data_IF_729625259793
#
_entry.id   IF_729625259793
#
_cell.length_a   1.000
_cell.length_b   1.000
_cell.length_c   1.000
_cell.angle_alpha   90.00
_cell.angle_beta   90.00
_cell.angle_gamma   90.00
#
_symmetry.space_group_name_H-M   'P 1'
#
loop_
_entity.id
_entity.type
_entity.pdbx_description
1 polymer ?
#
# COMPACT_ATOMS: atom_id res chain seq x y z
N UNK A 1 -24.91 -10.70 -1.56
CA UNK A 1 -25.40 -10.94 -0.69
C UNK A 1 -23.97 -10.57 0.18
N UNK A 2 -23.50 -10.44 1.72
CA UNK A 2 -22.46 -10.42 2.23
C UNK A 2 -21.26 -11.35 2.55
N UNK A 3 -20.12 -11.43 2.27
CA UNK A 3 -19.61 -12.53 2.64
C UNK A 3 -19.55 -12.91 4.27
N UNK A 4 -19.47 -13.96 4.70
CA UNK A 4 -19.25 -14.55 6.15
C UNK A 4 -18.30 -15.00 7.03
N UNK A 5 -17.63 -15.46 5.90
CA UNK A 5 -16.11 -15.91 6.27
C UNK A 5 -14.72 -15.30 5.39
N UNK A 6 -13.98 -14.39 5.58
CA UNK A 6 -12.93 -14.08 4.79
C UNK A 6 -11.73 -14.35 5.18
N UNK A 7 -10.67 -14.96 4.46
CA UNK A 7 -9.39 -15.08 4.46
C UNK A 7 -8.23 -13.78 3.76
N UNK A 8 -7.94 -13.41 4.53
CA UNK A 8 -6.58 -11.87 3.99
C UNK A 8 -5.21 -13.04 4.16
N UNK A 9 -4.59 -12.50 3.22
CA UNK A 9 -3.61 -13.30 2.92
C UNK A 9 -2.45 -12.34 2.75
N UNK A 10 -1.44 -12.09 3.66
CA UNK A 10 -0.31 -11.06 4.39
C UNK A 10 -0.24 -11.19 5.51
N UNK A 11 0.22 -10.70 6.28
CA UNK A 11 1.50 -9.90 7.56
C UNK A 11 1.67 -9.26 8.36
N UNK A 12 1.69 -7.90 7.66
CA UNK A 12 1.87 -6.40 7.36
C UNK A 12 0.69 -5.55 8.09
N UNK A 13 1.30 -4.25 8.72
CA UNK A 13 -0.07 -3.70 9.25
C UNK A 13 -1.21 -3.39 8.45
N UNK A 14 -1.02 -3.22 7.03
CA UNK A 14 -2.28 -3.68 6.05
C UNK A 14 -3.19 -4.54 6.36
N UNK A 15 -2.50 -5.70 6.62
CA UNK A 15 -3.07 -6.69 6.38
C UNK A 15 -4.00 -6.72 7.79
N UNK A 16 -3.33 -6.41 8.86
CA UNK A 16 -4.17 -6.38 10.11
C UNK A 16 -4.94 -5.41 10.42
N UNK A 17 -4.55 -3.90 9.55
CA UNK A 17 -5.92 -3.24 9.33
C UNK A 17 -7.38 -3.92 8.56
N UNK A 18 -6.66 -4.54 7.33
CA UNK A 18 -8.18 -5.26 6.29
C UNK A 18 -8.84 -6.36 7.35
N UNK A 19 -7.73 -7.20 8.02
CA UNK A 19 -9.01 -7.84 8.86
C UNK A 19 -9.95 -7.17 10.27
N UNK A 20 -9.24 -6.12 10.52
CA UNK A 20 -9.91 -5.72 11.73
C UNK A 20 -11.07 -4.66 10.79
N UNK A 21 -10.90 -3.79 9.65
CA UNK A 21 -11.98 -3.12 8.51
C UNK A 21 -13.10 -4.20 8.56
N UNK A 22 -12.57 -5.56 7.94
CA UNK A 22 -13.44 -6.50 7.18
C UNK A 22 -14.52 -7.06 8.58
N UNK A 23 -13.55 -7.31 9.79
CA UNK A 23 -14.27 -7.79 10.91
C UNK A 23 -15.33 -6.98 11.18
N UNK A 24 -15.46 -5.83 11.40
CA UNK A 24 -16.63 -4.71 11.15
C UNK A 24 -17.73 -4.46 10.55
N UNK A 25 -17.55 -5.42 9.11
CA UNK A 25 -18.02 -4.92 7.76
C UNK A 25 -19.86 -5.76 8.50
N UNK A 26 -21.00 -5.61 7.68
CA UNK A 26 -22.15 -6.52 7.94
C UNK A 26 -21.89 -7.54 7.28
N UNK A 27 -22.76 -8.13 7.70
CA UNK A 27 -22.75 -9.90 8.05
C UNK A 27 -21.03 -11.08 8.22
N UNK A 28 -20.28 -10.18 8.23
CA UNK A 28 -18.81 -11.03 8.48
C UNK A 28 -18.59 -11.75 9.44
N UNK A 29 -19.10 -12.97 9.57
CA UNK A 29 -18.60 -13.97 11.34
C UNK A 29 -17.22 -14.07 11.61
N UNK A 30 -16.66 -14.54 10.62
CA UNK A 30 -15.21 -14.52 11.09
C UNK A 30 -14.48 -13.83 10.07
N UNK A 31 -13.05 -13.48 10.59
CA UNK A 31 -11.75 -12.97 9.53
C UNK A 31 -11.01 -14.01 9.68
N UNK A 32 -10.25 -14.94 8.69
CA UNK A 32 -8.40 -15.85 8.89
C UNK A 32 -7.59 -14.64 8.33
N UNK A 33 -6.14 -14.71 8.89
CA UNK A 33 -5.17 -13.89 8.41
C UNK A 33 -4.08 -14.93 8.36
N UNK A 34 -3.72 -15.01 7.20
CA UNK A 34 -2.71 -16.04 7.05
C UNK A 34 -1.15 -15.53 6.39
N UNK A 35 -0.10 -15.27 6.62
CA UNK A 35 0.40 -15.82 8.10
C UNK A 35 0.15 -15.18 9.37
N UNK A 36 -0.58 -13.46 8.99
CA UNK A 36 -0.73 -12.73 9.96
C UNK A 36 0.28 -12.88 10.73
N UNK A 37 0.32 -11.77 11.89
CA UNK A 37 1.68 -11.30 12.94
C UNK A 37 1.08 -11.68 14.47
N UNK A 38 2.22 -10.29 15.17
CA UNK A 38 1.75 -10.99 16.79
C UNK A 38 0.55 -10.29 16.80
N UNK A 39 -0.11 -9.21 16.44
CA UNK A 39 -1.78 -8.62 16.98
C UNK A 39 -2.61 -9.21 16.44
N UNK A 40 -2.69 -10.31 15.04
CA UNK A 40 -3.85 -10.91 14.41
C UNK A 40 -4.84 -11.29 15.18
N UNK A 41 -4.18 -12.21 16.41
CA UNK A 41 -5.26 -13.12 17.45
C UNK A 41 -6.10 -12.38 18.54
N UNK A 42 -5.57 -10.53 18.25
CA UNK A 42 -6.28 -9.14 19.16
C UNK A 42 -6.83 -8.74 18.78
N UNK A 43 -7.36 -8.86 17.58
CA UNK A 43 -8.80 -8.52 16.68
C UNK A 43 -9.95 -9.53 16.62
N UNK A 44 -10.91 -8.55 17.29
CA UNK A 44 -12.18 -9.34 17.52
C UNK A 44 -12.55 -9.79 16.01
N UNK A 45 -13.19 -11.29 16.78
CA UNK A 45 -13.67 -12.28 15.09
C UNK A 45 -12.46 -12.60 14.31
N UNK A 46 -11.46 -12.04 14.44
CA UNK A 46 -10.04 -12.74 13.74
C UNK A 46 -9.27 -14.07 14.18
N UNK A 47 -9.06 -15.09 13.21
CA UNK A 47 -8.21 -16.07 13.34
C UNK A 47 -7.01 -15.85 12.80
N UNK A 48 -5.47 -16.68 13.13
CA UNK A 48 -4.48 -17.01 11.98
C UNK A 48 -4.17 -18.08 11.93
N UNK A 49 -3.58 -18.15 11.34
CA UNK A 49 -3.43 -19.43 10.14
C UNK A 49 -1.71 -19.41 9.45
N UNK A 50 -1.08 -20.50 10.56
CA UNK A 50 0.21 -21.20 10.02
C UNK A 50 0.47 -21.14 8.68
N UNK A 51 0.27 -20.40 7.69
CA UNK A 51 0.41 -20.89 6.35
C UNK A 51 0.80 -19.55 5.67
N UNK A 52 2.27 -19.63 4.79
CA UNK A 52 3.09 -18.75 4.25
C UNK A 52 1.99 -17.82 3.01
N UNK A 53 2.42 -17.10 3.26
CA UNK A 53 1.76 -16.05 1.91
C UNK A 53 2.23 -16.10 0.60
N UNK A 54 3.26 -17.09 0.25
CA UNK A 54 3.73 -17.73 -0.97
C UNK A 54 3.49 -18.89 -0.97
N UNK A 55 2.29 -19.87 -0.20
CA UNK A 55 1.81 -20.98 -0.31
C UNK A 55 0.20 -21.37 -0.62
N UNK A 56 0.28 -20.84 -1.84
CA UNK A 56 -0.86 -20.90 -2.84
C UNK A 56 -1.60 -22.35 -2.47
N UNK A 57 -0.87 -23.93 -1.99
CA UNK A 57 -1.51 -25.37 -2.27
C UNK A 57 -2.36 -24.96 -0.62
N UNK A 58 -1.02 -24.49 0.36
CA UNK A 58 -2.13 -24.40 2.00
C UNK A 58 -2.89 -23.15 1.81
N UNK A 59 -3.08 -22.24 1.24
CA UNK A 59 -3.99 -21.43 1.21
C UNK A 59 -5.38 -21.63 0.59
N UNK A 60 -5.05 -22.41 -0.39
CA UNK A 60 -6.09 -22.91 -0.73
C UNK A 60 -7.09 -24.35 -0.30
N UNK A 61 -6.16 -24.90 0.57
CA UNK A 61 -7.05 -25.97 1.19
C UNK A 61 -6.83 -25.60 2.72
N UNK A 62 -7.12 -24.74 3.21
CA UNK A 62 -7.35 -23.75 4.44
C UNK A 62 -8.31 -23.34 3.91
N UNK A 63 -8.54 -22.47 2.84
CA UNK A 63 -10.00 -21.48 2.41
C UNK A 63 -11.38 -22.52 1.92
N UNK A 64 -10.75 -23.60 1.45
CA UNK A 64 -11.98 -25.06 1.18
C UNK A 64 -12.18 -25.69 2.76
N UNK A 65 -11.12 -25.40 3.56
CA UNK A 65 -12.06 -26.42 4.74
C UNK A 65 -12.48 -25.56 5.65
N UNK A 66 -12.02 -24.14 5.89
CA UNK A 66 -12.78 -23.01 6.44
C UNK A 66 -14.51 -22.85 5.79
N UNK A 67 -14.50 -23.08 4.63
CA UNK A 67 -15.94 -22.27 4.23
C UNK A 67 -15.41 -20.91 3.82
N UNK A 68 -14.43 -20.62 2.84
CA UNK A 68 -14.27 -19.42 2.82
C UNK A 68 -14.76 -18.55 1.77
N UNK A 69 -15.89 -17.72 1.82
CA UNK A 69 -16.59 -16.96 0.94
C UNK A 69 -15.78 -15.67 -0.15
N UNK A 70 -14.33 -15.09 0.62
CA UNK A 70 -13.91 -14.06 -0.16
C UNK A 70 -12.20 -14.51 0.35
N UNK A 71 -11.68 -14.51 -0.74
CA UNK A 71 -9.99 -13.84 0.03
C UNK A 71 -9.57 -12.86 -0.78
N UNK A 72 -8.58 -11.80 -0.13
CA UNK A 72 -8.51 -10.29 -0.07
C UNK A 72 -6.59 -10.74 0.26
N UNK A 73 -6.34 -10.48 -1.00
CA UNK A 73 -4.58 -10.70 -0.93
C UNK A 73 -4.02 -9.02 -1.01
N UNK A 74 -3.60 -9.42 0.21
CA UNK A 74 -3.01 -7.87 0.77
C UNK A 74 -1.11 -7.59 -0.25
N UNK A 75 -0.22 -8.48 0.08
CA UNK A 75 0.78 -8.00 -0.44
C UNK A 75 1.20 -8.54 -2.03
N UNK A 76 1.65 -7.70 -2.97
CA UNK A 76 2.14 -7.91 -4.21
C UNK A 76 3.00 -8.97 -4.70
N UNK A 77 3.73 -9.45 -3.82
CA UNK A 77 4.17 -10.34 -4.01
C UNK A 77 3.38 -11.62 -4.66
N UNK A 78 2.70 -12.26 -3.40
CA UNK A 78 2.07 -13.32 -4.32
C UNK A 78 1.12 -12.82 -5.53
N UNK A 79 0.76 -11.98 -5.64
CA UNK A 79 -0.51 -11.30 -6.87
C UNK A 79 0.48 -11.74 -7.75
N UNK A 80 1.88 -11.03 -7.79
CA UNK A 80 2.65 -11.00 -9.00
C UNK A 80 2.98 -12.83 -9.45
N UNK A 81 2.88 -13.72 -8.32
CA UNK A 81 3.22 -15.10 -8.51
C UNK A 81 2.32 -15.85 -9.00
N UNK A 82 0.90 -15.11 -9.01
CA UNK A 82 -0.22 -15.57 -9.43
C UNK A 82 -1.35 -16.32 -8.85
N UNK A 83 -1.18 -16.13 -7.21
CA UNK A 83 -1.90 -16.55 -6.07
C UNK A 83 -3.46 -16.22 -6.74
N UNK A 84 -3.80 -15.15 -6.96
CA UNK A 84 -5.43 -14.70 -7.59
C UNK A 84 -5.95 -15.76 -8.56
N UNK A 85 -4.98 -15.92 -9.47
CA UNK A 85 -5.40 -17.26 -10.30
C UNK A 85 -5.60 -18.24 -10.00
N UNK A 86 -4.74 -18.83 -9.32
CA UNK A 86 -4.65 -20.33 -8.11
C UNK A 86 -5.85 -20.48 -7.99
N UNK A 87 -6.65 -19.51 -7.41
CA UNK A 87 -7.25 -19.58 -6.35
C UNK A 87 -8.95 -19.34 -6.84
N UNK A 88 -8.77 -18.84 -7.45
CA UNK A 88 -10.20 -18.41 -8.21
C UNK A 88 -10.02 -19.30 -9.90
N UNK A 89 -9.03 -20.26 -10.53
CA UNK A 89 -9.16 -20.99 -10.64
C UNK A 89 -9.56 -22.81 -10.11
N UNK A 90 -9.51 -22.73 -8.64
CA UNK A 90 -10.24 -23.67 -7.69
C UNK A 90 -11.88 -22.83 -7.49
N UNK A 91 -12.35 -22.04 -7.82
CA UNK A 91 -13.28 -21.60 -7.49
C UNK A 91 -14.04 -20.64 -6.35
N UNK A 92 -12.79 -19.81 -5.72
CA UNK A 92 -12.64 -19.24 -4.82
C UNK A 92 -13.08 -17.31 -5.44
N UNK A 93 -14.24 -16.66 -4.99
CA UNK A 93 -14.06 -15.33 -5.08
C UNK A 93 -12.50 -14.49 -4.24
N UNK A 94 -11.46 -13.93 -5.26
CA UNK A 94 -10.95 -13.18 -4.86
C UNK A 94 -10.29 -11.71 -5.26
N UNK A 95 -10.60 -10.97 -4.41
CA UNK A 95 -9.86 -9.49 -4.14
C UNK A 95 -8.38 -9.24 -4.54
N UNK A 96 -8.12 -8.92 -5.60
CA UNK A 96 -6.52 -9.13 -6.02
C UNK A 96 -6.67 -9.11 -7.55
N UNK A 97 -5.63 -8.09 -8.66
CA UNK A 97 -5.44 -8.97 -10.09
C UNK A 97 -4.80 -9.96 -10.07
N UNK A 98 -5.23 -10.80 -11.23
CA UNK A 98 -3.66 -11.92 -11.67
C UNK A 98 -2.60 -11.26 -11.84
N UNK A 99 -1.76 -12.50 -12.32
CA UNK A 99 -0.29 -11.93 -12.19
C UNK A 99 -0.17 -11.34 -13.66
N UNK A 100 -0.84 -11.04 -14.53
CA UNK A 100 -0.83 -10.15 -16.17
C UNK A 100 -0.97 -8.85 -15.38
N UNK A 101 -2.49 -8.82 -14.41
CA UNK A 101 -2.64 -7.10 -14.02
C UNK A 101 -1.95 -7.42 -12.53
N UNK A 102 -1.06 -7.58 -12.20
CA UNK A 102 -0.05 -6.97 -11.06
C UNK A 102 1.12 -6.49 -11.77
N UNK A 103 1.22 -7.31 -13.65
CA UNK A 103 2.68 -6.52 -13.91
C UNK A 103 2.79 -5.13 -13.93
N UNK A 104 1.08 -3.92 -13.16
CA UNK A 104 1.34 -2.95 -12.52
C UNK A 104 2.01 -2.58 -12.18
N UNK A 105 2.24 -3.21 -11.05
CA UNK A 105 3.05 -3.08 -9.89
C UNK A 105 5.07 -3.58 -9.64
N UNK A 106 4.57 -4.74 -10.47
CA UNK A 106 5.66 -5.78 -10.82
C UNK A 106 6.50 -5.40 -11.61
N UNK A 107 5.99 -4.45 -13.02
CA UNK A 107 7.26 -3.90 -13.49
C UNK A 107 6.80 -2.37 -13.90
N UNK A 108 7.70 -1.74 -14.03
CA UNK A 108 7.97 0.26 -14.37
C UNK A 108 7.50 0.14 -15.45
N UNK A 109 8.80 -0.52 -16.02
CA UNK A 109 8.51 -0.97 -17.99
C UNK A 109 7.42 -0.74 -18.37
N UNK A 110 7.24 -2.12 -17.96
CA UNK A 110 5.38 -2.69 -18.73
C UNK A 110 4.19 -1.76 -18.07
N UNK A 111 4.12 -1.09 -16.63
CA UNK A 111 3.57 0.00 -16.67
C UNK A 111 3.40 1.29 -17.53
N UNK A 112 5.03 1.83 -17.63
CA UNK A 112 4.82 2.85 -18.32
C UNK A 112 4.53 2.68 -20.20
N UNK A 113 5.07 1.57 -20.42
CA UNK A 113 4.22 1.34 -21.90
C UNK A 113 2.49 1.44 -21.59
N UNK A 114 2.02 1.40 -20.79
CA UNK A 114 0.48 1.00 -20.20
C UNK A 114 -0.05 2.32 -20.39
N UNK A 115 1.20 3.06 -19.67
CA UNK A 115 0.45 4.42 -19.33
C UNK A 115 0.83 5.59 -21.03
N UNK A 116 2.04 4.99 -21.70
CA UNK A 116 1.74 6.09 -22.67
C UNK A 116 0.79 5.01 -23.92
N UNK A 117 0.27 4.01 -23.79
CA UNK A 117 -0.68 3.48 -24.40
C UNK A 117 -2.26 4.17 -24.38
N UNK A 118 -2.23 4.27 -23.30
CA UNK A 118 -3.50 4.58 -22.51
C UNK A 118 -3.77 6.30 -21.93
N UNK A 119 -2.57 7.25 -22.67
CA UNK A 119 -2.30 8.60 -22.62
C UNK A 119 -2.41 8.95 -21.17
N UNK A 120 -2.11 7.91 -20.35
CA UNK A 120 -2.10 8.73 -18.98
C UNK A 120 -0.65 9.48 -18.91
N UNK A 121 -0.99 10.67 -18.28
CA UNK A 121 0.21 11.23 -17.89
C UNK A 121 1.15 10.53 -16.66
N UNK A 122 2.15 11.10 -17.26
CA UNK A 122 3.81 10.62 -16.18
C UNK A 122 4.46 11.09 -16.88
N UNK A 123 5.87 11.06 -15.94
CA UNK A 123 7.35 11.73 -16.53
C UNK A 123 7.72 10.93 -17.78
N UNK A 124 8.45 11.73 -18.31
CA UNK A 124 9.40 11.48 -19.80
C UNK A 124 10.77 9.86 -19.35
N UNK A 125 10.67 9.25 -19.92
CA UNK A 125 11.06 8.05 -19.29
C UNK A 125 11.83 6.85 -20.43
N UNK A 126 13.12 6.23 -19.63
CA UNK A 126 13.54 5.29 -20.87
C UNK A 126 13.84 4.15 -19.78
N UNK A 127 13.81 3.23 -20.53
CA UNK A 127 14.44 1.84 -20.30
C UNK A 127 15.43 1.27 -20.56
N UNK A 128 16.57 1.37 -20.16
CA UNK A 128 17.65 0.49 -20.45
C UNK A 128 17.90 -1.04 -19.98
N UNK A 129 18.97 -1.77 -20.91
CA UNK A 129 19.18 -2.92 -19.64
C UNK A 129 21.02 -3.23 -19.73
N UNK A 130 21.61 -2.17 -19.90
CA UNK A 130 23.20 -1.75 -19.26
C UNK A 130 23.26 -0.68 -18.76
N UNK A 131 24.23 -0.63 -18.19
CA UNK A 131 25.13 0.54 -17.58
C UNK A 131 24.77 1.84 -18.43
N UNK A 132 25.83 1.11 -19.97
CA UNK A 132 26.30 1.87 -20.67
C UNK A 132 25.01 2.67 -21.56
N UNK A 133 23.96 1.99 -21.69
CA UNK A 133 22.89 2.35 -22.81
C UNK A 133 22.11 4.00 -21.49
N UNK A 134 22.31 3.39 -20.16
CA UNK A 134 21.81 3.99 -19.39
C UNK A 134 22.40 5.37 -19.09
N UNK A 135 24.19 5.66 -18.53
CA UNK A 135 24.86 6.49 -19.21
C UNK A 135 24.61 7.29 -20.48
N UNK A 136 24.57 6.60 -21.20
CA UNK A 136 24.34 7.36 -22.61
C UNK A 136 23.14 8.29 -22.52
N UNK A 137 21.82 7.75 -22.26
CA UNK A 137 20.38 8.66 -22.03
C UNK A 137 20.94 9.82 -21.09
N UNK A 138 21.30 9.21 -20.13
CA UNK A 138 21.83 10.43 -19.17
C UNK A 138 22.50 11.94 -19.26
N UNK A 139 23.83 11.14 -20.72
CA UNK A 139 24.20 12.33 -20.90
C UNK A 139 23.55 13.19 -21.78
N UNK A 140 22.63 12.41 -22.64
CA UNK A 140 22.02 12.84 -23.93
C UNK A 140 20.91 13.91 -22.74
N UNK A 141 20.51 13.52 -21.89
CA UNK A 141 19.35 14.66 -20.96
C UNK A 141 20.26 15.69 -20.21
N UNK A 142 21.56 15.56 -20.46
CA UNK A 142 22.38 16.55 -19.18
C UNK A 142 21.84 17.25 -18.00
N UNK A 143 20.83 16.20 -17.20
CA UNK A 143 20.53 16.38 -15.81
C UNK A 143 20.33 15.37 -15.26
N UNK A 144 19.99 15.72 -13.62
CA UNK A 144 20.26 14.21 -13.23
C UNK A 144 18.53 13.87 -13.65
N UNK A 145 18.36 12.15 -13.49
CA UNK A 145 17.06 11.26 -13.66
C UNK A 145 16.63 10.82 -12.57
N UNK A 146 15.72 10.89 -12.13
CA UNK A 146 15.19 9.83 -11.35
C UNK A 146 15.75 8.03 -11.99
N UNK A 147 15.95 7.23 -11.08
CA UNK A 147 16.86 5.67 -11.09
C UNK A 147 15.63 4.89 -10.95
N UNK A 148 15.20 4.15 -11.30
CA UNK A 148 13.96 3.39 -10.93
C UNK A 148 14.68 1.59 -11.04
N UNK A 149 14.92 0.56 -10.02
CA UNK A 149 15.10 -0.78 -10.72
C UNK A 149 13.42 -1.47 -11.35
N UNK A 150 13.35 -1.98 -12.17
CA UNK A 150 12.08 -2.53 -12.72
C UNK A 150 12.53 -4.08 -11.83
N UNK A 151 10.70 -4.33 -11.41
CA UNK A 151 10.64 -5.30 -10.43
C UNK A 151 10.21 -4.67 -9.20
N UNK A 152 9.95 -6.26 -8.15
CA UNK A 152 9.55 -6.01 -6.77
C UNK A 152 10.62 -5.46 -5.83
N UNK A 153 10.75 -4.01 -5.38
CA UNK A 153 12.12 -3.95 -4.94
C UNK A 153 11.41 -3.43 -2.87
N UNK A 154 10.51 -3.35 -2.74
CA UNK A 154 9.79 -2.95 -1.48
C UNK A 154 10.47 -1.76 -1.02
N UNK A 155 10.27 -0.55 -1.87
CA UNK A 155 10.23 0.31 -2.22
C UNK A 155 11.47 0.81 -2.11
N UNK A 156 12.16 0.29 -2.29
CA UNK A 156 14.26 0.66 -2.20
C UNK A 156 14.69 0.94 -3.33
N UNK A 157 13.97 0.41 -4.55
CA UNK A 157 14.20 0.06 -5.91
C UNK A 157 14.42 1.76 -6.43
N UNK A 158 14.28 2.86 -5.96
CA UNK A 158 14.09 3.97 -6.20
C UNK A 158 15.39 4.74 -5.58
N UNK A 159 16.33 5.85 -6.78
CA UNK A 159 16.87 6.80 -6.16
C UNK A 159 16.43 8.09 -7.15
N UNK A 160 16.26 9.28 -6.01
CA UNK A 160 16.22 10.64 -6.87
C UNK A 160 17.68 11.58 -6.39
N UNK A 161 18.74 11.14 -7.08
CA UNK A 161 19.79 12.00 -7.41
C UNK A 161 19.56 13.39 -7.26
N UNK A 162 20.55 14.38 -6.73
CA UNK A 162 20.26 15.52 -7.15
C UNK A 162 21.19 16.23 -7.95
N UNK A 163 22.42 15.19 -8.43
CA UNK A 163 23.22 15.95 -9.38
C UNK A 163 23.54 14.72 -10.57
N UNK A 164 24.38 14.91 -11.40
CA UNK A 164 24.74 14.13 -12.11
C UNK A 164 26.05 12.48 -11.35
N UNK A 165 26.56 13.06 -10.67
CA UNK A 165 27.84 12.43 -10.39
C UNK A 165 26.93 11.00 -9.44
N UNK A 166 25.25 11.91 -8.63
CA UNK A 166 25.34 11.08 -7.50
C UNK A 166 24.13 10.09 -8.48
N UNK A 167 23.75 10.53 -9.85
CA UNK A 167 22.80 9.93 -11.03
C UNK A 167 23.50 8.95 -11.50
N UNK A 168 24.78 8.90 -11.91
CA UNK A 168 25.83 7.98 -12.51
C UNK A 168 26.09 6.31 -11.35
N UNK A 169 26.30 7.22 -10.07
CA UNK A 169 26.22 6.01 -9.09
C UNK A 169 25.33 5.50 -8.48
N UNK A 170 24.23 6.09 -9.00
CA UNK A 170 22.71 5.38 -8.91
C UNK A 170 22.23 4.43 -9.58
N UNK A 171 22.86 4.97 -11.03
CA UNK A 171 22.68 4.04 -12.22
C UNK A 171 23.49 2.71 -12.02
N UNK A 172 24.88 2.57 -11.81
CA UNK A 172 25.87 1.55 -11.58
C UNK A 172 25.49 0.75 -10.79
N UNK A 173 25.04 0.97 -9.39
CA UNK A 173 24.43 0.90 -8.14
C UNK A 173 22.87 0.00 -8.52
N UNK A 174 22.55 0.68 -9.35
CA UNK A 174 20.93 -0.60 -9.74
C UNK A 174 21.21 -1.47 -10.82
N UNK A 175 22.17 -1.67 -11.72
CA UNK A 175 22.53 -2.63 -12.31
C UNK A 175 23.56 -3.51 -11.85
N UNK A 176 24.60 -3.66 -10.66
CA UNK A 176 25.62 -4.23 -9.61
C UNK A 176 24.87 -5.29 -8.79
N UNK A 177 24.06 -5.79 -9.16
CA UNK A 177 23.05 -7.10 -9.02
C UNK A 177 22.76 -6.73 -7.35
N UNK A 178 22.80 -5.47 -6.64
CA UNK A 178 21.90 -5.18 -5.50
C UNK A 178 20.36 -5.55 -5.24
N UNK A 179 20.08 -5.10 -6.51
CA UNK A 179 18.11 -6.06 -6.57
C UNK A 179 17.95 -7.13 -7.65
N UNK A 180 19.26 -7.93 -7.41
CA UNK A 180 18.53 -9.45 -8.31
C UNK A 180 18.19 -9.16 -9.72
N UNK A 181 17.26 -9.70 -9.89
CA UNK A 181 16.34 -10.03 -10.92
C UNK A 181 15.71 -8.71 -11.06
N UNK A 182 15.31 -7.64 -10.76
CA UNK A 182 14.99 -6.73 -10.87
C UNK A 182 15.60 -5.55 -11.44
N UNK A 183 17.25 -5.62 -11.04
CA UNK A 183 18.25 -4.96 -11.76
C UNK A 183 18.45 -5.17 -12.87
N UNK A 184 17.59 -6.25 -13.87
CA UNK A 184 17.99 -6.16 -14.86
C UNK A 184 17.59 -5.43 -16.03
N UNK A 185 16.58 -4.48 -15.61
CA UNK A 185 15.99 -3.24 -16.45
C UNK A 185 16.34 -1.84 -15.23
N UNK A 186 16.59 -1.39 -15.68
CA UNK A 186 16.22 0.33 -14.90
C UNK A 186 15.47 0.98 -16.33
N UNK A 187 14.90 1.93 -15.48
CA UNK A 187 14.04 2.53 -15.91
C UNK A 187 14.15 4.36 -15.35
N UNK A 188 14.85 5.37 -16.24
CA UNK A 188 14.90 6.06 -15.45
C UNK A 188 14.03 7.39 -16.32
N UNK A 189 13.63 8.26 -15.70
CA UNK A 189 12.65 8.93 -16.06
C UNK A 189 12.82 10.45 -15.42
N UNK A 190 12.60 11.24 -15.91
CA UNK A 190 12.39 12.77 -15.55
C UNK A 190 11.67 13.32 -14.11
N UNK A 191 13.02 14.14 -13.76
CA UNK A 191 12.50 14.50 -12.13
C UNK A 191 10.86 15.35 -12.43
N UNK A 192 10.18 14.93 -11.47
CA UNK A 192 8.91 16.20 -11.60
C UNK A 192 8.61 16.35 -10.22
N UNK A 193 8.15 17.91 -9.87
CA UNK A 193 8.03 18.24 -8.40
C UNK A 193 6.31 18.77 -8.37
N UNK A 194 6.10 18.48 -6.87
CA UNK A 194 5.02 19.14 -6.75
C UNK A 194 4.56 18.07 -5.50
N UNK A 195 4.07 18.43 -5.08
CA UNK A 195 3.11 17.45 -3.79
C UNK A 195 2.91 15.94 -4.12
N UNK A 196 2.89 14.76 -3.36
CA UNK A 196 2.85 13.57 -3.34
C UNK A 196 1.07 13.65 -3.02
N UNK A 197 0.33 12.93 -3.82
CA UNK A 197 -0.88 12.46 -3.19
C UNK A 197 -1.25 10.38 -3.64
N UNK A 198 -1.66 10.12 -3.05
CA UNK A 198 -2.37 8.42 -3.24
C UNK A 198 -3.85 8.52 -3.30
N UNK A 199 -4.07 8.05 -4.76
CA UNK A 199 -5.79 7.54 -5.10
C UNK A 199 -5.85 6.20 -5.28
N UNK A 200 -7.13 6.07 -5.03
CA UNK A 200 -7.41 4.45 -4.82
C UNK A 200 -8.31 4.51 -5.70
N UNK A 201 -8.43 3.32 -6.64
CA UNK A 201 -10.24 2.71 -6.82
C UNK A 201 -9.99 1.46 -6.63
N UNK A 202 -11.28 0.58 -5.69
CA UNK A 202 -11.87 -0.73 -6.10
C UNK A 202 -12.30 -0.65 -7.44
N UNK A 203 -12.16 -1.50 -8.11
CA UNK A 203 -12.59 -2.27 -9.57
C UNK A 203 -12.94 -3.63 -9.59
N UNK A 204 -13.81 -3.89 -10.38
CA UNK A 204 -14.38 -5.16 -10.50
C UNK A 204 -13.88 -5.93 -12.14
N UNK A 205 -13.02 -4.23 -13.45
CA UNK A 205 -12.37 -4.70 -14.37
C UNK A 205 -13.03 -3.71 -14.97
N UNK A 206 -14.55 -3.66 -15.19
CA UNK A 206 -15.35 -2.50 -15.77
C UNK A 206 -16.11 -1.53 -15.14
N UNK A 207 -16.19 -1.60 -13.65
CA UNK A 207 -16.67 -0.33 -12.82
C UNK A 207 -15.24 -0.04 -11.72
N UNK A 208 -15.91 1.11 -11.27
CA UNK A 208 -14.74 1.44 -9.89
C UNK A 208 -15.76 2.50 -9.30
N UNK A 209 -15.19 1.92 -8.07
CA UNK A 209 -15.43 2.96 -6.28
C UNK A 209 -14.42 3.85 -6.35
N UNK A 210 -14.13 5.25 -6.03
CA UNK A 210 -12.85 5.84 -5.25
C UNK A 210 -12.94 5.61 -4.07
N UNK A 211 -12.00 5.99 -3.42
CA UNK A 211 -11.69 5.80 -2.02
C UNK A 211 -11.76 7.05 -1.51
N UNK A 212 -11.40 7.59 -0.73
CA UNK A 212 -10.84 9.15 -0.42
C UNK A 212 -9.40 8.76 -0.31
N UNK A 213 -8.54 9.75 -1.21
CA UNK A 213 -7.36 10.20 -1.45
C UNK A 213 -6.46 10.48 -0.22
N UNK A 214 -5.33 9.45 0.05
CA UNK A 214 -4.06 9.76 0.89
C UNK A 214 -3.05 10.67 0.70
N UNK A 215 -2.19 10.93 1.71
CA UNK A 215 -1.41 11.07 1.75
C UNK A 215 0.15 10.33 3.16
N UNK A 216 1.09 9.88 2.46
CA UNK A 216 1.83 9.29 2.98
C UNK A 216 3.67 10.15 3.08
N UNK A 217 4.28 9.73 4.14
CA UNK A 217 5.56 10.57 4.41
C UNK A 217 6.65 9.52 4.18
N UNK A 218 7.05 9.87 2.96
CA UNK A 218 8.26 8.58 2.64
C UNK A 218 9.41 8.80 3.25
N UNK A 219 9.88 9.58 3.87
CA UNK A 219 11.23 10.13 4.85
C UNK A 219 11.32 9.07 6.00
N UNK A 220 12.29 8.85 6.26
CA UNK A 220 12.69 7.97 7.71
C UNK A 220 12.57 9.38 8.52
N UNK A 221 13.32 10.45 8.38
CA UNK A 221 13.30 11.65 9.32
C UNK A 221 12.51 12.85 9.16
N UNK A 222 12.26 13.74 10.57
CA UNK A 222 11.32 14.89 10.59
C UNK A 222 11.96 15.94 9.30
N UNK A 223 10.97 16.67 9.31
CA UNK A 223 11.47 17.61 7.49
C UNK A 223 11.14 17.21 6.53
N UNK A 224 11.20 15.68 6.10
CA UNK A 224 11.24 15.02 5.17
C UNK A 224 12.71 14.73 5.05
N UNK A 225 13.10 14.40 5.84
CA UNK A 225 14.88 14.06 5.52
C UNK A 225 15.13 13.08 5.49
N UNK A 226 16.35 12.05 4.91
CA UNK A 226 16.97 10.87 5.33
C UNK A 226 16.59 10.33 3.89
N UNK A 227 16.74 8.64 4.54
CA UNK A 227 16.01 7.80 3.35
C UNK A 227 15.16 7.71 3.06
N UNK A 228 14.27 6.92 1.64
CA UNK A 228 13.30 6.43 1.52
C UNK A 228 12.30 5.18 2.57
N UNK A 229 11.60 5.52 2.75
CA UNK A 229 11.06 3.79 3.69
C UNK A 229 9.80 3.54 3.16
N UNK A 230 9.47 2.54 3.49
CA UNK A 230 7.67 2.13 3.37
C UNK A 230 6.97 3.08 3.64
N UNK A 231 6.83 4.04 4.10
CA UNK A 231 6.15 5.53 5.24
C UNK A 231 6.10 5.13 6.10
N UNK A 232 6.46 6.19 7.06
CA UNK A 232 6.26 6.85 8.14
C UNK A 232 4.68 7.07 9.14
N UNK A 233 4.27 6.78 8.13
CA UNK A 233 2.92 7.80 8.18
C UNK A 233 1.88 7.88 7.36
N UNK A 234 0.73 7.92 7.20
CA UNK A 234 -0.43 9.00 6.36
C UNK A 234 -1.44 9.64 7.27
N UNK A 235 -2.39 10.31 6.08
CA UNK A 235 -3.28 10.46 6.49
C UNK A 235 -4.08 10.63 5.92
N UNK A 236 -5.68 10.76 5.48
CA UNK A 236 -6.56 10.99 4.81
C UNK A 236 -8.00 11.44 5.36
N UNK A 237 -8.75 12.27 4.44
CA UNK A 237 -8.69 12.63 3.35
C UNK A 237 -7.53 13.55 3.05
N UNK A 238 -6.82 13.42 1.62
CA UNK A 238 -5.56 14.50 1.45
C UNK A 238 -6.75 15.28 0.56
N UNK A 239 -6.39 16.69 1.49
CA UNK A 239 -7.13 17.89 0.99
C UNK A 239 -6.35 18.27 -0.03
N UNK A 240 -5.44 17.90 -0.68
CA UNK A 240 -5.10 18.43 -2.11
C UNK A 240 -5.27 17.84 -3.32
N UNK A 241 -6.35 16.76 -2.96
CA UNK A 241 -6.58 15.95 -4.23
C UNK A 241 -8.64 16.05 -3.69
N UNK A 242 -8.88 16.72 -3.12
CA UNK A 242 -10.55 16.81 -3.10
C UNK A 242 -11.50 17.38 -4.44
N UNK A 243 -12.76 17.25 -4.23
CA UNK A 243 -13.74 17.60 -5.29
C UNK A 243 -13.45 17.14 -6.77
N UNK A 244 -13.03 18.19 -7.31
CA UNK A 244 -12.59 18.68 -8.96
C UNK A 244 -11.53 18.24 -9.23
N UNK A 245 -10.30 18.22 -8.51
CA UNK A 245 -9.36 17.44 -8.70
C UNK A 245 -9.21 16.33 -8.28
N UNK A 246 -9.95 15.60 -7.56
CA UNK A 246 -10.07 14.02 -7.68
C UNK A 246 -10.65 13.40 -8.63
N UNK A 247 -11.92 14.37 -9.60
CA UNK A 247 -12.46 13.97 -10.87
C UNK A 247 -11.51 14.04 -12.02
N UNK A 248 -10.68 15.58 -11.67
CA UNK A 248 -9.68 14.93 -12.91
C UNK A 248 -8.69 14.02 -12.41
N UNK A 249 -8.26 13.71 -11.74
CA UNK A 249 -7.50 12.51 -11.34
C UNK A 249 -7.98 11.03 -11.64
N UNK A 250 -9.52 10.74 -11.41
CA UNK A 250 -10.13 9.69 -12.24
C UNK A 250 -10.14 9.62 -13.25
N UNK A 251 -10.15 10.48 -13.91
CA UNK A 251 -10.81 10.94 -15.68
C UNK A 251 -9.51 10.83 -16.09
N UNK A 252 -8.26 11.07 -15.66
CA UNK A 252 -7.32 11.23 -16.78
C UNK A 252 -6.08 10.27 -15.98
N UNK A 253 -6.24 9.51 -15.51
CA UNK A 253 -5.39 8.49 -14.92
C UNK A 253 -5.72 7.05 -14.78
N UNK A 254 -7.17 7.02 -13.92
CA UNK A 254 -7.65 5.69 -13.39
C UNK A 254 -8.56 4.94 -14.40
N UNK A 255 -9.81 6.04 -15.23
CA UNK A 255 -10.44 5.77 -16.29
C UNK A 255 -9.54 4.81 -17.35
N UNK A 256 -8.60 6.11 -17.87
CA UNK A 256 -7.83 5.32 -18.99
C UNK A 256 -6.98 3.60 -18.01
N UNK A 257 -6.36 3.72 -17.25
CA UNK A 257 -5.65 2.58 -17.00
C UNK A 257 -6.43 1.39 -17.15
N UNK A 258 -7.71 1.45 -16.56
CA UNK A 258 -8.54 0.23 -16.46
C UNK A 258 -9.37 0.24 -17.86
N UNK A 259 -9.42 0.76 -18.70
CA UNK A 259 -9.21 0.65 -20.42
C UNK A 259 -8.54 -0.01 -21.07
N UNK A 260 -7.03 0.38 -20.85
CA UNK A 260 -5.89 -0.19 -21.24
C UNK A 260 -5.89 -1.64 -20.93
N UNK A 261 -6.00 -1.72 -19.49
CA UNK A 261 -5.83 -3.29 -19.21
C UNK A 261 -7.47 -4.09 -19.58
N UNK A 262 -8.74 -3.36 -20.11
CA UNK A 262 -9.50 -4.12 -20.46
C UNK A 262 -9.07 -4.75 -22.22
N UNK A 263 -8.21 -3.55 -22.86
CA UNK A 263 -7.99 -3.85 -24.06
C UNK A 263 -7.04 -4.42 -24.18
N UNK A 264 -6.22 -5.23 -23.26
CA UNK A 264 -5.18 -5.98 -23.27
C UNK A 264 -6.15 -7.15 -22.98
N UNK A 265 -7.23 -7.65 -22.77
CA UNK A 265 -7.67 -8.65 -21.89
C UNK A 265 -7.60 -8.92 -20.89
N UNK A 266 -7.28 -7.87 -19.81
CA UNK A 266 -6.92 -8.68 -18.49
C UNK A 266 -7.96 -8.34 -17.56
N UNK A 267 -8.74 -9.46 -17.01
CA UNK A 267 -9.06 -9.18 -15.97
C UNK A 267 -8.85 -8.99 -14.30
N UNK A 268 -9.01 -7.79 -14.75
CA UNK A 268 -8.16 -6.74 -13.49
C UNK A 268 -9.83 -6.63 -11.92
N UNK A 269 -9.70 -7.25 -10.96
CA UNK A 269 -10.23 -7.11 -9.75
C UNK A 269 -9.21 -7.46 -8.84
N UNK A 270 -9.37 -5.90 -8.34
CA UNK A 270 -9.05 -5.23 -7.30
C UNK A 270 -8.81 -3.87 -6.88
N UNK A 271 -7.46 -3.38 -6.33
CA UNK A 271 -6.81 -2.08 -5.95
C UNK A 271 -6.26 -1.41 -7.25
N UNK A 272 -6.97 -0.13 -8.14
CA UNK A 272 -5.66 0.20 -8.60
C UNK A 272 -5.22 1.35 -7.99
N UNK A 273 -3.89 1.41 -7.47
CA UNK A 273 -3.71 2.52 -7.02
C UNK A 273 -2.76 3.43 -7.63
N UNK A 274 -2.93 4.57 -7.43
CA UNK A 274 -2.23 5.54 -8.18
C UNK A 274 -1.14 6.52 -7.45
N UNK A 275 0.21 6.45 -7.34
CA UNK A 275 0.74 7.59 -6.79
C UNK A 275 0.83 8.74 -7.59
N UNK A 276 0.49 9.65 -6.96
CA UNK A 276 0.29 11.05 -8.29
C UNK A 276 1.49 12.09 -7.86
N UNK A 277 2.32 12.46 -8.75
CA UNK A 277 2.97 14.01 -8.20
C UNK A 277 1.71 15.15 -9.21
N UNK A 278 1.56 15.99 -8.35
CA UNK A 278 0.30 17.49 -8.61
C UNK A 278 1.68 18.62 -8.98
N UNK A 279 1.40 18.44 -10.27
CA UNK A 279 2.16 19.84 -10.99
C UNK A 279 1.13 20.24 -11.30
N UNK A 280 1.94 21.69 -12.01
CA UNK A 280 1.32 22.71 -13.00
C UNK A 280 0.75 22.06 -13.89
N UNK A 281 0.97 21.10 -14.73
CA UNK A 281 0.32 20.57 -15.59
C UNK A 281 -1.14 19.30 -15.46
N UNK A 282 -1.12 19.75 -14.17
CA UNK A 282 -1.83 18.61 -13.14
C UNK A 282 -1.65 17.33 -12.84
N UNK A 283 -2.47 16.35 -12.70
CA UNK A 283 -1.88 15.10 -11.82
C UNK A 283 -0.91 14.03 -13.04
N UNK A 284 0.28 13.99 -12.90
CA UNK A 284 1.34 13.04 -12.98
C UNK A 284 1.42 11.69 -12.55
N UNK A 285 1.12 10.33 -13.10
CA UNK A 285 1.46 9.05 -12.13
C UNK A 285 3.04 8.94 -12.38
N UNK A 286 3.41 8.83 -10.99
CA UNK A 286 4.91 8.06 -10.48
C UNK A 286 5.04 6.40 -10.44
N UNK A 287 3.84 6.09 -9.83
CA UNK A 287 4.13 4.63 -9.75
C UNK A 287 2.42 3.97 -9.79
N UNK A 288 2.20 2.93 -10.43
CA UNK A 288 0.97 2.23 -9.21
C UNK A 288 1.28 1.07 -8.76
N UNK A 289 0.49 0.89 -7.66
CA UNK A 289 0.67 -0.41 -6.74
C UNK A 289 -1.11 -1.27 -7.14
N UNK A 290 -0.26 -2.62 -7.42
CA UNK A 290 -2.19 -2.91 -7.23
C UNK A 290 -2.34 -3.78 -6.23
N UNK A 291 -2.46 -3.47 -4.92
CA UNK A 291 -2.87 -3.45 -3.97
C UNK A 291 -3.34 -2.14 -2.96
N UNK A 292 -3.74 -2.64 -1.65
CA UNK A 292 -3.66 -0.91 -0.81
C UNK A 292 -2.32 -0.92 -0.26
N UNK A 293 -2.50 0.49 -0.37
CA UNK A 293 -0.94 1.20 0.20
C UNK A 293 -0.97 1.01 2.00
N UNK A 294 0.34 0.78 2.40
CA UNK A 294 0.78 0.61 3.35
C UNK A 294 1.88 1.56 3.73
N UNK A 295 1.51 3.00 4.69
CA UNK A 295 0.14 2.69 5.62
C UNK A 295 -1.35 3.54 5.40
N UNK A 296 -1.09 4.08 4.31
CA UNK A 296 -2.48 4.59 3.88
C UNK A 296 -3.73 3.14 3.63
N UNK A 297 -3.43 1.58 3.62
CA UNK A 297 -4.87 1.39 4.13
C UNK A 297 -5.27 1.24 5.79
N UNK A 298 -4.11 1.40 6.32
CA UNK A 298 -4.56 1.60 8.03
C UNK A 298 -5.38 3.02 8.26
N UNK A 299 -4.68 4.17 7.59
CA UNK A 299 -5.63 5.28 7.50
C UNK A 299 -6.78 5.11 6.71
N UNK A 300 -7.02 4.66 5.65
CA UNK A 300 -8.47 4.99 4.84
C UNK A 300 -9.34 3.17 5.84
N UNK A 301 -9.01 2.67 6.50
CA UNK A 301 -9.99 1.57 6.96
C UNK A 301 -11.09 2.42 8.39
N UNK A 302 -10.36 3.13 8.81
CA UNK A 302 -11.35 3.58 9.79
C UNK A 302 -12.47 4.67 9.28
N UNK A 303 -12.08 5.04 8.01
CA UNK A 303 -13.31 5.61 6.99
C UNK A 303 -14.65 5.30 6.10
N UNK A 304 -14.04 3.54 6.46
CA UNK A 304 -14.75 3.21 5.35
C UNK A 304 -15.77 1.99 6.17
N UNK A 305 -17.11 2.40 5.31
CA UNK A 305 -18.05 1.70 5.97
C UNK A 305 -18.55 0.64 6.33
N UNK A 306 -19.77 0.05 6.90
CA UNK A 306 -19.42 -1.90 6.99
C UNK A 306 -19.68 -2.31 5.95
N UNK A 307 -20.05 -1.63 4.60
CA UNK A 307 -20.59 -2.47 3.39
C UNK A 307 -18.93 -2.78 3.00
N UNK A 308 -18.19 -2.41 2.95
CA UNK A 308 -16.58 -2.23 2.68
C UNK A 308 -16.23 -4.48 2.54
N UNK A 309 -16.91 -5.45 3.05
CA UNK A 309 -16.59 -6.69 3.24
C UNK A 309 -17.49 -7.02 1.19
N UNK A 310 -19.17 -6.35 1.58
CA UNK A 310 -19.49 -6.75 0.01
C UNK A 310 -19.56 -6.11 -0.62
N UNK A 311 -18.73 -5.04 -1.02
CA UNK A 311 -18.18 -4.05 -2.06
C UNK A 311 -16.80 -5.07 -2.63
N UNK A 312 -15.63 -5.75 -1.70
CA UNK A 312 -14.89 -6.04 -2.21
C UNK A 312 -15.29 -7.77 -3.01
N UNK A 313 -15.87 -8.29 -2.02
CA UNK A 313 -16.79 -9.24 -2.62
C UNK A 313 -17.39 -9.24 -3.89
N UNK A 314 -18.36 -8.31 -4.24
CA UNK A 314 -18.43 -7.52 -5.69
C UNK A 314 -17.57 -7.37 -6.55
N UNK A 315 -16.35 -6.65 -6.49
CA UNK A 315 -15.18 -7.01 -7.27
C UNK A 315 -14.99 -7.96 -7.87
N UNK A 316 -14.30 -9.03 -6.25
CA UNK A 316 -13.59 -10.09 -6.93
C UNK A 316 -15.20 -10.89 -7.54
N UNK A 317 -16.03 -11.07 -8.10
CA UNK A 317 -16.97 -11.54 -8.54
C UNK A 317 -17.29 -10.93 -10.00
N UNK A 318 -16.48 -9.98 -10.13
CA UNK A 318 -16.82 -8.84 -11.40
C UNK A 318 -18.35 -8.48 -11.54
N UNK A 319 -19.00 -8.11 -10.42
CA UNK A 319 -19.95 -7.40 -9.91
C UNK A 319 -19.67 -6.37 -9.17
N UNK A 320 -18.84 -5.34 -9.35
CA UNK A 320 -19.56 -4.00 -8.90
C UNK A 320 -20.99 -3.51 -8.86
N UNK A 321 -21.80 -3.77 -9.87
CA UNK A 321 -23.30 -3.38 -10.05
C UNK A 321 -24.18 -3.67 -9.20
N UNK A 322 -23.70 -4.86 -8.53
CA UNK A 322 -24.47 -5.56 -7.11
C UNK A 322 -24.11 -4.97 -6.07
N UNK A 323 -22.70 -4.34 -5.53
CA UNK A 323 -22.23 -3.98 -4.68
C UNK A 323 -23.51 -2.40 -4.01
N UNK A 324 -23.78 -2.72 -2.62
CA UNK A 324 -24.33 -1.43 -1.77
C UNK A 324 -22.93 -0.03 -2.21
N UNK A 325 -23.77 0.99 -2.21
CA UNK A 325 -23.08 2.18 -1.93
C UNK A 325 -21.88 1.84 -0.81
N UNK A 326 -20.86 2.06 -0.97
CA UNK A 326 -19.72 2.40 0.19
C UNK A 326 -19.64 3.57 1.21
N UNK A 327 -20.27 3.36 2.41
CA UNK A 327 -20.33 4.80 3.05
C UNK A 327 -18.72 4.96 3.22
N UNK A 328 -18.55 6.53 3.21
CA UNK A 328 -17.77 7.01 4.20
C UNK A 328 -18.19 7.98 4.94
N UNK A 329 -17.17 7.66 6.37
CA UNK A 329 -17.44 8.26 7.30
C UNK A 329 -16.78 9.60 7.41
N UNK A 330 -17.33 10.32 7.78
CA UNK A 330 -17.28 11.86 8.24
C UNK A 330 -15.40 11.97 8.78
N UNK A 331 -15.09 13.33 8.99
CA UNK A 331 -13.64 13.71 9.48
C UNK A 331 -12.86 13.34 8.94
N UNK A 332 -11.59 13.18 9.63
CA UNK A 332 -10.39 12.33 9.03
C UNK A 332 -9.53 11.64 10.00
N UNK A 333 -8.88 10.61 9.18
CA UNK A 333 -7.97 9.72 10.07
C UNK A 333 -6.20 10.20 10.21
N UNK A 334 -5.32 9.87 11.07
CA UNK A 334 -4.12 9.57 10.54
C UNK A 334 -3.33 8.62 11.09
N UNK A 335 -2.53 8.26 10.54
CA UNK A 335 -1.99 7.00 10.82
C UNK A 335 -0.47 7.12 11.35
N UNK A 336 0.53 7.18 12.38
CA UNK A 336 1.88 7.12 12.79
C UNK A 336 2.57 5.98 13.01
N UNK A 337 3.75 5.67 12.32
CA UNK A 337 4.61 4.49 12.23
C UNK A 337 5.53 4.27 13.32
N UNK A 338 5.65 3.41 13.87
CA UNK A 338 6.70 2.69 15.11
C UNK A 338 7.40 1.98 14.38
N UNK A 339 8.53 2.44 14.55
CA UNK A 339 9.81 1.63 13.06
C UNK A 339 11.12 0.87 14.28
N UNK A 340 11.53 -0.35 14.37
CA UNK A 340 12.79 -0.53 14.44
C UNK A 340 13.85 0.05 14.53
N UNK A 341 14.85 -0.19 15.61
CA UNK A 341 16.23 0.20 15.48
C UNK A 341 16.57 -0.21 13.73
N UNK A 342 17.39 0.28 13.06
CA UNK A 342 18.35 0.41 11.83
C UNK A 342 17.35 0.50 10.54
N UNK A 343 16.36 0.86 11.02
CA UNK A 343 15.14 0.74 9.73
C UNK A 343 15.28 1.89 9.12
N UNK A 344 15.09 1.97 7.73
CA UNK A 344 15.03 1.57 6.81
C UNK A 344 16.48 0.67 6.81
N UNK A 345 17.70 0.38 7.16
CA UNK A 345 18.79 -0.36 6.93
C UNK A 345 18.63 -1.83 7.51
N UNK A 346 19.59 -2.08 7.86
CA UNK A 346 20.23 -3.17 9.00
C UNK A 346 18.64 -2.99 10.28
N UNK A 347 17.85 -3.77 10.50
CA UNK A 347 16.76 -3.72 11.30
C UNK A 347 17.26 -5.19 12.55
N UNK A 348 16.85 -4.07 13.91
CA UNK A 348 17.46 -5.14 14.55
C UNK A 348 15.72 -5.47 15.26
N UNK A 349 15.58 -7.25 15.30
CA UNK A 349 14.78 -7.61 16.05
C UNK A 349 14.23 -8.03 16.75
N UNK A 350 13.60 -8.64 17.84
CA UNK A 350 13.38 -9.64 19.40
C UNK A 350 13.34 -8.54 20.00
N UNK A 351 13.07 -7.27 20.25
CA UNK A 351 12.87 -6.30 21.38
C UNK A 351 11.15 -6.47 21.81
N UNK A 352 11.17 -7.29 22.88
CA UNK A 352 9.86 -6.86 23.53
C UNK A 352 8.96 -5.74 23.30
N UNK A 353 8.07 -6.11 23.35
CA UNK A 353 6.92 -5.05 23.18
C UNK A 353 6.61 -4.96 24.87
N UNK A 354 6.58 -3.28 24.95
CA UNK A 354 6.06 -2.99 26.18
C UNK A 354 4.38 -1.84 26.14
N UNK A 355 4.25 -2.27 27.35
CA UNK A 355 2.53 -1.06 27.25
C UNK A 355 1.64 -1.45 26.28
N UNK A 356 0.75 -1.48 26.33
CA UNK A 356 -0.55 -1.31 25.61
C UNK A 356 -1.29 -0.06 25.63
N UNK A 357 -1.80 0.52 24.10
CA UNK A 357 -2.57 1.93 24.75
C UNK A 357 -3.88 1.41 24.69
N UNK A 358 -4.37 2.11 25.91
CA UNK A 358 -5.95 2.29 26.44
C UNK A 358 -6.77 2.34 25.38
N UNK A 359 -7.80 1.26 25.55
CA UNK A 359 -8.77 1.15 24.31
C UNK A 359 -9.53 3.03 24.86
N UNK A 360 -9.73 3.01 23.16
CA UNK A 360 -10.30 4.25 22.66
C UNK A 360 -11.62 4.23 21.38
N UNK A 361 -12.90 4.30 21.16
CA UNK A 361 -13.69 4.05 20.00
C UNK A 361 -12.74 4.58 18.65
N UNK A 362 -12.25 5.73 18.72
CA UNK A 362 -11.47 6.44 17.32
C UNK A 362 -10.09 6.20 17.58
N UNK A 363 -9.43 4.95 18.21
CA UNK A 363 -8.30 4.59 17.94
C UNK A 363 -7.58 3.39 17.98
N UNK A 364 -7.10 2.29 17.17
CA UNK A 364 -6.79 1.36 16.37
C UNK A 364 -4.99 1.25 16.60
N UNK A 365 -4.28 0.46 16.90
CA UNK A 365 -3.37 -0.03 16.88
C UNK A 365 -3.24 -1.16 16.00
N UNK A 366 -2.36 -1.40 14.60
CA UNK A 366 -2.05 -2.01 14.09
C UNK A 366 -1.00 -3.04 14.47
N UNK A 367 -0.68 -4.09 14.21
CA UNK A 367 0.36 -4.35 14.37
C UNK A 367 0.87 -4.64 13.03
N UNK A 368 2.51 -4.67 12.66
CA UNK A 368 3.41 -4.49 11.13
C UNK A 368 4.34 -6.05 11.55
N UNK A 369 5.68 -5.70 11.28
CA UNK A 369 6.65 -6.58 11.94
C UNK A 369 6.55 -7.07 13.06
N UNK A 370 5.61 -7.72 13.99
CA UNK A 370 5.90 -7.80 15.09
C UNK A 370 5.00 -9.88 15.33
N UNK A 371 5.98 -10.31 16.26
CA UNK A 371 5.29 -11.84 16.52
C UNK A 371 5.43 -12.50 17.86
N UNK A 372 4.68 -13.21 17.98
CA UNK A 372 4.11 -13.77 19.35
C UNK A 372 5.39 -14.52 20.32
N UNK A 373 5.10 -13.99 21.22
CA UNK A 373 6.47 -14.78 22.36
C UNK A 373 5.75 -15.79 23.08
N UNK A 374 6.61 -16.88 23.08
CA UNK A 374 5.84 -18.26 24.15
C UNK A 374 5.73 -17.26 25.69
N UNK A 375 5.77 -16.29 26.48
CA UNK A 375 5.34 -16.01 27.35
C UNK A 375 4.07 -15.36 27.06
N UNK A 376 3.32 -15.19 25.71
CA UNK A 376 2.04 -14.42 25.58
C UNK A 376 2.01 -13.16 25.16
N UNK A 377 3.33 -12.99 25.09
CA UNK A 377 3.76 -11.51 24.43
C UNK A 377 4.26 -10.71 22.92
N UNK A 378 4.48 -9.54 22.63
CA UNK A 378 5.45 -9.85 21.34
C UNK A 378 6.58 -9.12 21.34
N UNK A 379 7.10 -9.29 20.30
CA UNK A 379 8.52 -8.96 19.99
C UNK A 379 8.80 -8.63 18.53
N UNK A 380 9.30 -7.33 18.31
CA UNK A 380 9.55 -7.07 16.59
C UNK A 380 10.34 -8.13 16.16
N UNK A 381 10.27 -7.99 14.86
CA UNK A 381 10.46 -8.87 14.10
C UNK A 381 10.06 -8.22 12.32
N UNK A 382 10.38 -7.07 12.15
CA UNK A 382 10.29 -6.25 11.16
C UNK A 382 10.81 -4.70 10.93
N UNK A 383 10.98 -3.98 10.43
CA UNK A 383 11.10 -3.02 10.13
C UNK A 383 10.44 -1.75 10.93
N UNK A 384 8.81 -1.64 9.74
CA UNK A 384 7.89 -1.18 10.38
C UNK A 384 7.34 -1.62 11.76
N UNK A 385 6.82 -1.40 12.92
CA UNK A 385 6.43 -2.82 13.85
C UNK A 385 5.16 -2.46 14.30
N UNK A 386 4.57 -1.09 14.75
CA UNK A 386 3.31 -0.76 15.10
C UNK A 386 2.96 0.45 14.05
N UNK A 387 1.38 0.57 13.91
CA UNK A 387 1.00 1.62 13.38
C UNK A 387 0.21 1.98 13.96
N UNK A 388 -0.11 3.16 14.41
CA UNK A 388 -0.58 3.41 15.63
C UNK A 388 -2.05 4.70 14.79
N UNK A 389 -3.21 4.57 14.66
CA UNK A 389 -4.28 5.08 13.92
C UNK A 389 -5.71 5.87 14.82
N UNK A 390 -5.37 7.08 14.21
CA UNK A 390 -6.75 7.62 15.09
C UNK A 390 -7.67 8.28 13.97
N UNK A 391 -8.81 8.28 14.19
CA UNK A 391 -10.10 9.46 13.29
C UNK A 391 -10.41 10.51 14.36
N UNK A 392 -10.63 11.30 13.48
CA UNK A 392 -11.35 12.60 14.44
C UNK A 392 -12.13 14.07 13.54
N UNK A 393 -12.83 14.58 14.21
CA UNK A 393 -13.44 15.76 13.32
C UNK A 393 -12.37 16.55 12.30
N UNK A 394 -10.76 16.50 12.98
CA UNK A 394 -9.98 17.40 12.37
C UNK A 394 -8.62 17.08 12.32
N UNK A 395 -7.77 17.48 11.58
CA UNK A 395 -5.97 16.65 11.51
C UNK A 395 -5.43 16.85 12.95
N UNK A 396 -5.70 18.08 13.65
CA UNK A 396 -5.12 18.18 14.89
C UNK A 396 -5.18 16.97 15.78
N UNK A 397 -6.56 17.15 16.15
CA UNK A 397 -7.35 16.03 16.77
C UNK A 397 -7.18 14.59 16.51
N UNK A 398 -7.10 14.13 14.82
CA UNK A 398 -6.50 12.64 14.99
C UNK A 398 -5.31 12.37 15.35
N UNK A 399 -4.25 13.39 15.05
CA UNK A 399 -2.97 13.12 14.97
C UNK A 399 -3.03 13.66 16.73
N UNK A 400 -3.28 13.99 17.46
CA UNK A 400 -2.85 13.91 18.99
C UNK A 400 -3.55 12.85 19.39
N UNK A 401 -4.59 12.44 19.38
CA UNK A 401 -4.60 10.88 19.67
C UNK A 401 -3.88 9.79 18.94
N UNK A 402 -3.25 9.87 17.99
CA UNK A 402 -2.13 8.85 17.50
C UNK A 402 -1.36 8.74 18.19
N UNK A 403 -0.56 10.42 18.54
CA UNK A 403 0.49 9.94 19.42
C UNK A 403 0.57 9.93 21.08
N UNK A 404 -1.20 10.27 21.73
CA UNK A 404 -1.02 10.16 22.53
C UNK A 404 -1.21 8.67 23.05
N UNK A 405 -1.78 7.99 22.01
CA UNK A 405 -1.93 6.16 21.94
C UNK A 405 -0.29 5.64 21.63
N UNK A 406 0.55 6.47 20.93
CA UNK A 406 1.69 6.36 20.64
C UNK A 406 2.62 6.09 22.15
N UNK A 407 2.25 7.15 23.13
CA UNK A 407 3.38 7.08 24.10
C UNK A 407 2.78 6.24 24.91
N UNK A 408 2.25 5.43 24.53
CA UNK A 408 1.87 4.20 25.62
C UNK A 408 2.28 2.33 25.41
N UNK A 409 3.07 2.67 24.40
CA UNK A 409 3.20 1.64 23.90
C UNK A 409 5.11 1.84 23.46
N UNK A 410 6.07 0.80 24.08
CA UNK A 410 7.61 1.29 23.99
C UNK A 410 8.03 -0.62 23.87
N UNK A 411 9.33 -0.29 22.48
CA UNK A 411 9.97 -0.81 22.28
C UNK A 411 11.42 -0.41 22.19
N UNK A 412 12.28 -1.08 22.50
CA UNK A 412 14.22 -0.57 22.81
C UNK A 412 14.65 -0.70 21.23
N UNK A 413 15.05 1.28 21.04
CA UNK A 413 15.17 1.31 20.08
C UNK A 413 13.90 1.82 19.03
N UNK A 414 12.81 2.10 19.86
CA UNK A 414 11.38 2.49 18.78
C UNK A 414 11.87 4.14 18.45
N UNK A 415 11.71 4.05 17.15
CA UNK A 415 11.65 5.48 16.13
C UNK A 415 10.60 5.59 15.35
N UNK A 416 9.89 6.96 15.81
CA UNK A 416 8.98 7.66 15.02
C UNK A 416 8.93 8.88 14.60
N UNK A 417 7.96 9.82 13.31
CA UNK A 417 8.10 10.95 13.26
C UNK A 417 7.53 11.72 14.02
N UNK A 418 7.90 13.08 14.53
CA UNK A 418 6.31 13.64 15.42
C UNK A 418 5.76 14.57 14.24
N UNK A 419 6.30 15.01 13.30
CA UNK A 419 6.05 15.59 12.53
C UNK A 419 4.97 15.29 11.53
N UNK A 420 4.55 13.99 11.56
CA UNK A 420 3.42 13.73 10.68
C UNK A 420 2.07 14.26 10.20
N UNK A 421 1.62 14.48 9.07
CA UNK A 421 0.50 15.42 8.94
C UNK A 421 1.02 17.00 8.76
N UNK A 422 2.50 17.73 8.70
CA UNK A 422 2.79 18.78 9.28
C UNK A 422 2.42 19.30 8.05
N UNK A 423 1.67 18.90 7.02
CA UNK A 423 0.92 19.89 5.63
C UNK A 423 -0.50 20.28 6.09
N UNK A 424 -1.11 19.59 7.03
CA UNK A 424 -2.32 19.19 7.23
C UNK A 424 -2.73 19.74 8.64
N UNK A 425 -1.21 20.00 10.00
CA UNK A 425 -1.88 20.43 10.78
C UNK A 425 -1.74 21.89 11.42
N UNK A 426 -2.26 22.39 12.38
CA UNK A 426 -2.35 23.99 12.42
C UNK A 426 -3.01 24.69 11.50
N UNK A 427 -3.45 24.09 10.71
CA UNK A 427 -4.62 24.80 9.60
C UNK A 427 -6.43 25.38 9.94
N UNK A 428 -6.57 26.28 10.13
CA UNK A 428 -7.61 26.67 10.93
C UNK A 428 -8.55 26.38 9.47
N UNK A 429 -9.91 26.01 9.85
CA UNK A 429 -11.00 25.71 8.35
C UNK A 429 -11.16 26.81 8.21
#
# INVERSE_FOLDING_TARGET
MAPTRILVVGGGARENALAWGLGRSHGVEQVWVAPGNGGTAELAGCGQLAVAETDAAGLLEAARRLGVDLVVVGPEAPLAAGLADQLRAAGLAVFGPGADGAQLEASKQWAKALMVEAGVPTAGHWCTSSVEEALAVLERQGRPLVVKADGLASGKGVTVPEDLVTCRQAIREAFDGRFGAAGATVVLEERITGPEVSVFALTDGERLVLLPPAQDHKRIGEGDTGPNTGGMGAYAPAPLLAGAALEEAQRRVIEPTLAALRARGIDYRGVIYAGLMLTDSGPQVIEFNCRFGDPECETLMPLLGPELAQVLLACANGRLDWAPELTIQPGCSACVIAAAAGYPGAVRSGDALEGRPAAHPQRQLFHAGTRRRSDGGCETSGGRVLAMVAQAEDFDGAFALAYEGLAQVHFEGMQFRRDIGHQVRGQSR
#
